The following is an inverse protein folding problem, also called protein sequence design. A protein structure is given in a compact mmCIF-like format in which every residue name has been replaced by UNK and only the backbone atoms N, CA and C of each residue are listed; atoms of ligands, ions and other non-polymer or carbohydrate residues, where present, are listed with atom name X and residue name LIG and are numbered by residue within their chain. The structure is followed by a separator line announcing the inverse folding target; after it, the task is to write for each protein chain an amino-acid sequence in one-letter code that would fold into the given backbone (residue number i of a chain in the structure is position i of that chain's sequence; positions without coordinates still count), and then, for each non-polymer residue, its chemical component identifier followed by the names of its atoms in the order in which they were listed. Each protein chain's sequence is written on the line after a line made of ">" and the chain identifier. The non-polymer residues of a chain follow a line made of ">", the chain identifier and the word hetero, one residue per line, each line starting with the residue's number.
data_IF_892163225539
#
_entry.id   IF_892163225539
#
_cell.length_a   1.000
_cell.length_b   1.000
_cell.length_c   1.000
_cell.angle_alpha   90.00
_cell.angle_beta   90.00
_cell.angle_gamma   90.00
#
_symmetry.space_group_name_H-M   'P 1'
#
loop_
_entity.id
_entity.type
_entity.pdbx_description
1 polymer ?
#
# COMPACT_ATOMS: atom_id res chain seq x y z
N UNK A 1 7.06 5.06 -18.68
CA UNK A 1 5.57 4.75 -18.98
C UNK A 1 5.59 4.75 -17.23
N UNK A 2 4.30 4.74 -17.26
CA UNK A 2 3.79 4.96 -15.63
C UNK A 2 2.55 4.34 -15.26
N UNK A 3 1.73 3.88 -14.35
CA UNK A 3 1.03 3.52 -14.51
C UNK A 3 -0.01 3.64 -12.52
N UNK A 4 -0.64 4.24 -12.73
CA UNK A 4 -1.36 4.53 -11.57
C UNK A 4 -2.16 2.99 -10.80
N UNK A 5 -2.11 2.64 -9.69
CA UNK A 5 -2.93 0.73 -9.62
C UNK A 5 -3.95 1.56 -8.59
N UNK A 6 -3.93 2.94 -7.83
CA UNK A 6 -5.11 3.36 -6.76
C UNK A 6 -3.97 3.69 -5.62
N UNK A 7 -5.11 3.56 -4.91
CA UNK A 7 -4.87 4.15 -3.37
C UNK A 7 -4.89 2.56 -2.74
N UNK A 8 -4.13 2.23 -2.13
CA UNK A 8 -4.36 1.09 -1.44
C UNK A 8 -4.86 1.10 0.16
N UNK A 9 -4.73 2.25 0.88
CA UNK A 9 -5.48 2.53 1.86
C UNK A 9 -5.29 4.27 2.36
N UNK A 10 -6.24 4.33 3.03
CA UNK A 10 -6.13 6.21 3.83
C UNK A 10 -5.54 5.68 4.82
N UNK A 11 -4.06 6.61 5.37
CA UNK A 11 -3.67 7.02 6.82
C UNK A 11 -4.29 7.66 7.63
N UNK A 12 -4.59 8.36 7.23
CA UNK A 12 -5.71 9.43 8.18
C UNK A 12 -6.00 10.68 6.83
N UNK A 13 -6.71 11.43 7.16
CA UNK A 13 -7.61 12.78 6.22
C UNK A 13 -6.48 12.88 5.94
N UNK A 14 -6.43 13.49 4.31
CA UNK A 14 -5.32 14.15 3.75
C UNK A 14 -4.18 13.08 3.51
N UNK A 15 -4.21 12.15 3.77
CA UNK A 15 -2.83 11.53 3.68
C UNK A 15 -3.55 9.97 3.38
N UNK A 16 -3.17 9.62 2.03
CA UNK A 16 -3.24 7.97 1.13
C UNK A 16 -1.89 7.26 0.80
N UNK A 17 -2.28 6.16 0.74
CA UNK A 17 -1.28 5.05 0.14
C UNK A 17 -1.49 4.61 -1.17
N UNK A 18 -0.69 4.96 -2.13
CA UNK A 18 -1.05 4.76 -3.73
C UNK A 18 -0.04 3.27 -3.48
N UNK A 19 -0.45 2.62 -5.03
CA UNK A 19 0.26 1.83 -5.63
C UNK A 19 0.51 2.44 -7.01
N UNK A 20 2.01 2.54 -7.62
CA UNK A 20 2.35 2.81 -8.93
C UNK A 20 3.43 2.25 -9.42
N UNK A 21 3.49 1.89 -10.56
CA UNK A 21 4.42 1.66 -11.43
C UNK A 21 5.53 2.50 -12.20
N UNK A 22 6.49 2.07 -12.48
CA UNK A 22 7.19 3.17 -13.26
C UNK A 22 8.16 2.41 -13.86
N UNK A 23 8.79 3.03 -15.23
CA UNK A 23 9.93 2.58 -15.92
C UNK A 23 10.64 3.84 -15.54
N UNK A 24 12.38 3.24 -15.61
CA UNK A 24 13.13 3.87 -15.28
C UNK A 24 14.40 3.31 -15.39
N UNK A 25 15.27 3.74 -16.31
CA UNK A 25 16.40 3.07 -17.07
C UNK A 25 16.50 1.54 -17.75
N UNK A 26 15.45 1.71 -18.44
CA UNK A 26 14.84 0.14 -18.54
C UNK A 26 14.03 -0.46 -17.29
N UNK A 27 14.17 -0.45 -16.63
CA UNK A 27 13.93 -1.40 -15.14
C UNK A 27 12.14 -0.90 -14.56
N UNK A 28 11.79 -1.96 -14.44
CA UNK A 28 10.31 -1.72 -13.73
C UNK A 28 10.66 -1.33 -12.78
N UNK A 29 10.42 -0.35 -12.12
CA UNK A 29 9.96 0.03 -10.18
C UNK A 29 8.53 0.22 -9.42
N UNK A 30 8.15 -0.89 -8.81
CA UNK A 30 6.70 -0.69 -8.06
C UNK A 30 6.73 0.25 -6.67
N UNK A 31 5.69 1.47 -6.52
CA UNK A 31 5.85 2.32 -5.56
C UNK A 31 5.12 2.06 -4.68
N UNK A 32 5.27 1.98 -3.22
CA UNK A 32 4.34 2.20 -2.22
C UNK A 32 4.44 3.39 -1.47
N UNK A 33 3.45 4.41 -1.76
CA UNK A 33 3.91 5.89 -1.49
C UNK A 33 2.66 6.35 -0.62
N UNK A 34 2.73 7.00 0.00
CA UNK A 34 2.47 8.39 0.69
C UNK A 34 1.88 9.46 -0.13
N UNK A 35 0.56 10.07 0.18
CA UNK A 35 0.55 11.08 -1.00
C UNK A 35 -0.41 12.09 -0.48
N UNK A 36 0.01 13.43 0.02
CA UNK A 36 -0.75 14.46 0.31
C UNK A 36 -1.94 14.77 -0.22
N UNK A 37 -2.74 14.94 -0.07
CA UNK A 37 -4.22 15.74 -0.65
C UNK A 37 -4.53 17.38 -0.54
N UNK A 38 -4.50 17.87 -1.70
CA UNK A 38 -4.56 19.55 -1.44
C UNK A 38 -5.74 19.32 -1.40
N UNK A 39 -6.41 19.82 0.03
CA UNK A 39 -7.74 19.54 0.35
C UNK A 39 -8.55 20.70 -0.78
N UNK A 40 -7.83 21.82 -1.25
CA UNK A 40 -8.35 22.95 -2.27
C UNK A 40 -8.94 22.81 -3.81
N UNK A 41 -8.28 21.92 -4.53
CA UNK A 41 -8.34 21.61 -5.54
C UNK A 41 -7.92 19.87 -5.98
N UNK A 42 -8.09 19.17 -5.01
CA UNK A 42 -8.00 17.66 -4.84
C UNK A 42 -7.39 16.69 -5.72
N UNK A 43 -5.89 17.71 -5.91
CA UNK A 43 -4.80 17.34 -6.69
C UNK A 43 -3.75 16.50 -4.84
N UNK A 44 -3.36 15.58 -5.39
CA UNK A 44 -2.39 14.22 -4.62
C UNK A 44 -1.21 14.77 -5.06
N UNK A 45 -0.18 14.80 -4.23
CA UNK A 45 1.22 15.25 -4.33
C UNK A 45 2.10 14.12 -3.59
N UNK A 46 2.89 13.66 -4.10
CA UNK A 46 4.05 12.53 -3.73
C UNK A 46 4.65 12.98 -2.28
N UNK A 47 4.92 12.49 -1.63
CA UNK A 47 5.80 12.90 -0.70
C UNK A 47 7.17 11.74 -0.66
N UNK A 48 7.48 12.05 0.72
CA UNK A 48 9.40 11.54 0.64
C UNK A 48 8.98 9.68 1.42
N UNK A 49 7.55 9.85 1.64
CA UNK A 49 7.48 8.84 2.96
C UNK A 49 7.36 7.55 1.69
N UNK A 50 7.70 6.63 1.40
CA UNK A 50 7.50 5.32 0.69
C UNK A 50 8.50 4.24 0.28
N UNK A 51 8.33 3.53 -0.76
CA UNK A 51 9.59 2.68 -0.97
C UNK A 51 9.11 1.96 -2.19
N UNK A 52 10.52 1.94 -2.92
CA UNK A 52 9.92 1.65 -4.45
C UNK A 52 10.70 -0.07 -4.51
N UNK A 53 10.34 -0.87 -5.09
CA UNK A 53 10.57 -1.96 -5.17
C UNK A 53 11.13 -2.21 -6.96
N UNK A 54 11.97 -2.56 -7.00
CA UNK A 54 12.45 -3.57 -8.53
C UNK A 54 11.33 -4.23 -8.51
N UNK A 55 10.93 -4.01 -9.94
CA UNK A 55 10.35 -5.34 -10.35
C UNK A 55 10.54 -6.79 -10.39
N UNK A 56 11.80 -7.05 -10.57
CA UNK A 56 12.24 -8.19 -11.02
C UNK A 56 11.90 -9.18 -9.08
N UNK A 57 11.89 -7.95 -8.18
CA UNK A 57 12.25 -8.96 -6.84
C UNK A 57 10.46 -8.65 -6.48
N UNK A 58 9.41 -8.35 -7.26
CA UNK A 58 7.97 -8.09 -6.48
C UNK A 58 7.84 -9.24 -6.12
N UNK A 59 7.69 -10.35 -7.19
CA UNK A 59 6.70 -11.62 -6.62
C UNK A 59 7.53 -12.23 -5.83
N UNK A 60 9.01 -11.88 -5.50
CA UNK A 60 9.43 -12.42 -3.93
C UNK A 60 9.08 -11.85 -2.49
N UNK A 61 8.80 -10.64 -2.82
CA UNK A 61 8.05 -9.48 -1.98
C UNK A 61 6.58 -9.95 -1.33
N UNK A 62 5.82 -10.56 -2.87
CA UNK A 62 4.78 -10.40 -2.08
C UNK A 62 4.47 -12.02 -1.72
N UNK A 63 5.55 -12.88 -2.07
CA UNK A 63 5.54 -14.17 -1.20
C UNK A 63 5.53 -14.10 0.21
N UNK A 64 6.78 -12.71 0.37
CA UNK A 64 6.45 -12.87 1.89
C UNK A 64 5.57 -12.08 2.76
N UNK A 65 5.12 -11.37 1.50
CA UNK A 65 3.34 -10.44 2.79
C UNK A 65 2.09 -11.55 2.87
N UNK A 66 2.93 -12.80 1.81
CA UNK A 66 1.46 -13.45 2.00
C UNK A 66 1.83 -14.18 3.38
N UNK A 67 3.02 -14.50 3.26
CA UNK A 67 3.39 -15.13 4.75
C UNK A 67 3.03 -14.59 5.85
N UNK A 68 2.76 -13.38 5.88
CA UNK A 68 2.70 -12.16 6.69
C UNK A 68 1.25 -12.32 6.85
N UNK A 69 0.70 -12.07 5.67
CA UNK A 69 -0.88 -11.86 5.60
C UNK A 69 -1.49 -13.52 6.78
N UNK A 70 -0.78 -14.32 6.23
CA UNK A 70 -1.18 -15.49 6.59
C UNK A 70 -1.04 -15.76 8.74
N UNK A 71 -0.01 -15.52 8.61
CA UNK A 71 0.59 -15.22 10.05
C UNK A 71 -0.32 -13.99 11.07
N UNK A 72 -1.05 -12.93 10.46
CA UNK A 72 -1.50 -11.65 11.08
C UNK A 72 -3.44 -12.69 10.85
N UNK A 73 -3.47 -13.38 10.39
CA UNK A 73 -4.97 -13.98 10.09
C UNK A 73 -4.91 -15.15 11.12
N UNK A 74 -4.23 -15.79 11.52
CA UNK A 74 -4.04 -16.58 13.00
C UNK A 74 -3.74 -15.87 14.17
N UNK A 75 -3.14 -14.40 13.86
CA UNK A 75 -2.55 -14.01 15.61
C UNK A 75 -4.69 -13.24 15.41
N UNK A 76 -5.32 -12.69 14.63
CA UNK A 76 -6.27 -12.13 14.77
C UNK A 76 -7.51 -13.09 15.10
N UNK A 77 -7.27 -14.23 14.21
CA UNK A 77 -8.34 -15.49 14.59
C UNK A 77 -8.50 -15.45 15.70
N UNK A 78 -7.55 -15.58 16.88
CA UNK A 78 -7.52 -15.66 18.05
C UNK A 78 -8.40 -15.21 18.85
N UNK A 79 -8.62 -13.55 18.89
CA UNK A 79 -9.20 -12.34 18.90
C UNK A 79 -10.59 -12.03 18.52
N UNK A 80 -11.00 -13.18 17.07
CA UNK A 80 -11.58 -12.81 16.22
C UNK A 80 -13.39 -12.55 17.12
N UNK A 81 -13.73 -13.32 17.95
CA UNK A 81 -14.55 -13.19 18.97
C UNK A 81 -14.87 -11.81 19.18
N UNK A 82 -14.47 -11.32 19.32
CA UNK A 82 -13.82 -9.70 20.55
C UNK A 82 -13.87 -8.63 19.35
N UNK A 83 -13.22 -9.25 18.17
CA UNK A 83 -12.33 -7.91 17.04
C UNK A 83 -13.57 -7.72 15.70
N UNK A 84 -14.77 -8.97 15.73
CA UNK A 84 -15.25 -8.98 14.96
C UNK A 84 -16.38 -7.61 14.98
N UNK A 85 -16.57 -7.89 16.20
CA UNK A 85 -17.57 -6.50 16.32
C UNK A 85 -17.54 -5.17 16.20
N UNK A 86 -16.10 -5.09 16.45
CA UNK A 86 -15.11 -3.84 16.33
C UNK A 86 -15.02 -3.47 14.55
N UNK A 87 -15.18 -4.72 13.61
CA UNK A 87 -15.27 -4.57 12.37
C UNK A 87 -16.71 -4.31 11.54
N UNK A 88 -17.63 -4.65 12.35
CA UNK A 88 -18.95 -4.59 11.97
C UNK A 88 -19.21 -2.70 11.90
N UNK A 89 -18.85 -1.90 12.15
CA UNK A 89 -18.80 -0.38 12.25
C UNK A 89 -19.06 0.13 10.74
#
# INVERSE_FOLDING_TARGET
>A
MEKDFGIAYSKRLGTVVKVTASEFRGSMYIHIREYNLDGDNGVMFPTKSGYAIQGAYLDDVIAKLENVSKFLGHYYSKDLDQLSFDFGE
#
